data_IF_229080787273
#
_entry.id   IF_229080787273
#
_cell.length_a   1.000
_cell.length_b   1.000
_cell.length_c   1.000
_cell.angle_alpha   90.00
_cell.angle_beta   90.00
_cell.angle_gamma   90.00
#
_symmetry.space_group_name_H-M   'P 1'
#
loop_
_entity.id
_entity.type
_entity.pdbx_description
1 polymer ?
#
# COMPACT_ATOMS: atom_id res chain seq x y z
N UNK A 1 -20.89 62.38 -7.18
CA UNK A 1 -19.89 63.31 -7.63
C UNK A 1 -18.85 61.74 -7.94
N UNK A 2 -18.66 61.18 -8.20
CA UNK A 2 -17.77 61.52 -10.01
C UNK A 2 -16.54 60.50 -9.52
N UNK A 3 -16.44 59.51 -10.42
CA UNK A 3 -15.65 59.15 -11.37
C UNK A 3 -14.43 59.71 -11.09
N UNK A 4 -13.57 58.83 -11.38
CA UNK A 4 -13.20 57.95 -12.35
C UNK A 4 -11.55 57.14 -12.07
N UNK A 5 -10.73 56.23 -12.93
CA UNK A 5 -10.18 55.21 -12.66
C UNK A 5 -8.39 55.55 -13.07
N UNK A 6 -7.74 54.14 -13.39
CA UNK A 6 -6.92 53.73 -14.38
C UNK A 6 -5.87 53.42 -14.02
N UNK A 7 -4.97 52.06 -13.72
CA UNK A 7 -3.73 51.39 -14.18
C UNK A 7 -3.83 50.36 -14.54
N UNK A 8 -3.88 49.89 -15.82
CA UNK A 8 -3.89 48.86 -16.81
C UNK A 8 -1.77 49.25 -17.45
N UNK A 9 -0.79 48.64 -17.15
CA UNK A 9 0.05 48.50 -18.00
C UNK A 9 0.66 47.00 -18.17
N UNK A 10 0.05 46.29 -18.81
CA UNK A 10 1.58 46.01 -20.50
C UNK A 10 2.91 45.49 -20.07
N UNK A 11 2.62 44.10 -20.64
CA UNK A 11 3.96 43.52 -21.36
C UNK A 11 3.85 41.92 -21.29
N UNK A 12 3.42 41.43 -22.11
CA UNK A 12 4.55 41.30 -23.38
C UNK A 12 5.55 40.50 -23.36
N UNK A 13 5.16 38.61 -24.29
CA UNK A 13 6.11 38.13 -24.83
C UNK A 13 7.48 38.03 -24.37
N UNK A 14 7.97 36.69 -24.14
CA UNK A 14 8.41 35.53 -24.37
C UNK A 14 7.95 34.33 -25.37
N UNK A 15 7.96 34.20 -26.66
CA UNK A 15 8.62 33.06 -27.44
C UNK A 15 9.69 32.82 -28.04
N UNK A 16 10.22 31.44 -27.20
CA UNK A 16 11.50 30.80 -27.35
C UNK A 16 11.49 29.85 -28.42
N UNK A 17 11.57 30.21 -29.90
CA UNK A 17 12.22 29.03 -30.90
C UNK A 17 12.92 27.96 -30.18
N UNK A 18 12.16 26.80 -30.73
CA UNK A 18 13.61 25.60 -30.70
C UNK A 18 13.23 25.02 -31.73
N UNK A 19 13.87 25.48 -32.94
CA UNK A 19 14.02 24.15 -34.36
C UNK A 19 15.34 23.42 -33.93
N UNK A 20 14.41 22.24 -33.54
CA UNK A 20 15.63 20.99 -33.62
C UNK A 20 15.94 20.23 -35.01
N UNK A 21 16.97 20.33 -35.57
CA UNK A 21 17.23 20.03 -36.77
C UNK A 21 17.00 18.64 -37.00
N UNK A 22 16.30 18.31 -38.14
CA UNK A 22 16.42 16.81 -38.65
C UNK A 22 17.38 16.69 -40.25
N UNK A 23 18.22 15.81 -39.18
CA UNK A 23 18.79 15.33 -40.52
C UNK A 23 18.36 14.28 -41.33
N UNK A 24 18.39 13.96 -42.39
CA UNK A 24 18.10 13.18 -43.80
C UNK A 24 19.01 11.96 -43.23
N UNK A 25 18.45 10.84 -43.26
CA UNK A 25 19.80 9.67 -43.96
C UNK A 25 18.39 8.91 -44.75
N UNK A 26 19.16 9.14 -46.44
CA UNK A 26 18.26 8.62 -47.30
C UNK A 26 18.40 7.46 -47.47
N UNK A 27 17.55 6.69 -48.49
CA UNK A 27 17.33 5.54 -48.03
C UNK A 27 17.61 4.84 -49.65
N UNK A 28 18.64 5.08 -50.27
CA UNK A 28 19.38 4.05 -51.37
C UNK A 28 20.98 3.48 -50.35
N UNK A 29 21.03 2.62 -50.63
CA UNK A 29 22.62 1.85 -50.81
C UNK A 29 23.14 0.97 -49.22
N UNK A 30 23.74 -0.24 -49.00
CA UNK A 30 23.85 -0.90 -48.40
C UNK A 30 24.98 0.05 -47.51
N UNK A 31 24.80 -0.58 -46.44
CA UNK A 31 26.34 -0.22 -45.30
C UNK A 31 26.54 0.49 -44.66
N UNK A 32 25.96 0.70 -43.64
CA UNK A 32 27.06 1.55 -42.20
C UNK A 32 27.83 0.30 -41.38
N UNK A 33 29.10 -0.30 -42.14
CA UNK A 33 29.62 -0.43 -40.70
C UNK A 33 30.32 0.70 -40.35
N UNK A 34 30.47 1.12 -38.97
CA UNK A 34 31.80 1.02 -37.96
C UNK A 34 31.99 0.42 -36.61
N UNK A 35 32.81 -0.55 -36.23
CA UNK A 35 33.30 -0.98 -35.61
C UNK A 35 34.16 0.02 -35.00
N UNK A 36 34.26 0.73 -33.67
CA UNK A 36 35.19 1.28 -32.78
C UNK A 36 35.14 0.46 -31.30
N UNK A 37 35.85 -0.45 -31.07
CA UNK A 37 35.96 -1.22 -29.96
C UNK A 37 37.72 -0.84 -29.53
N UNK A 38 37.65 0.01 -28.46
CA UNK A 38 38.51 0.20 -27.01
C UNK A 38 37.59 0.27 -25.43
N UNK A 39 37.64 -1.00 -24.81
CA UNK A 39 38.76 -1.61 -24.35
C UNK A 39 39.48 -0.89 -22.71
N UNK A 40 38.61 -1.32 -21.87
CA UNK A 40 39.18 -1.69 -20.48
C UNK A 40 38.43 -2.48 -19.68
N UNK A 41 39.25 -3.62 -19.45
CA UNK A 41 39.55 -4.75 -18.32
C UNK A 41 39.68 -4.44 -17.14
N UNK A 42 39.31 -4.60 -15.79
CA UNK A 42 40.25 -4.80 -14.59
C UNK A 42 39.62 -5.90 -13.65
N UNK A 43 40.96 -6.86 -13.72
CA UNK A 43 41.10 -8.05 -12.64
C UNK A 43 40.25 -7.83 -11.75
N UNK A 44 39.78 -9.41 -11.30
CA UNK A 44 40.00 -10.28 -10.42
C UNK A 44 40.40 -9.67 -8.96
N UNK A 45 39.30 -10.29 -7.70
CA UNK A 45 40.12 -10.82 -6.63
C UNK A 45 39.10 -11.48 -5.63
N UNK A 46 39.24 -12.40 -5.37
CA UNK A 46 38.68 -13.50 -4.59
C UNK A 46 38.03 -13.14 -3.30
N UNK A 47 36.74 -13.49 -2.59
CA UNK A 47 36.87 -14.33 -1.48
C UNK A 47 35.81 -15.15 -1.10
N UNK A 48 35.78 -16.40 -1.46
CA UNK A 48 35.37 -17.62 -0.73
C UNK A 48 35.63 -17.65 0.06
N UNK A 49 34.99 -17.73 1.54
CA UNK A 49 34.92 -18.77 2.40
C UNK A 49 33.66 -18.08 3.49
N UNK A 50 32.57 -18.43 3.78
CA UNK A 50 32.07 -18.65 5.25
C UNK A 50 30.71 -19.27 5.01
N UNK A 51 30.52 -20.09 4.34
CA UNK A 51 29.03 -21.08 4.80
C UNK A 51 29.72 -22.26 6.29
N UNK A 52 28.68 -21.29 7.25
CA UNK A 52 28.59 -22.66 8.73
C UNK A 52 28.51 -21.78 9.89
N UNK A 53 27.39 -22.26 10.10
CA UNK A 53 26.27 -21.98 11.75
C UNK A 53 26.25 -20.63 11.92
N UNK A 54 24.92 -20.44 11.55
CA UNK A 54 23.62 -19.32 11.92
C UNK A 54 22.46 -19.88 11.41
N UNK A 55 22.37 -21.25 10.81
CA UNK A 55 20.82 -21.26 10.49
C UNK A 55 19.79 -22.14 11.69
N UNK A 56 20.37 -22.24 12.73
CA UNK A 56 19.48 -23.21 13.99
C UNK A 56 19.26 -22.70 15.00
N UNK A 57 19.32 -21.17 15.37
CA UNK A 57 18.77 -20.57 16.51
C UNK A 57 17.63 -19.51 16.34
N UNK A 58 16.74 -19.58 15.55
CA UNK A 58 15.76 -18.57 15.64
C UNK A 58 14.32 -19.10 15.16
N UNK A 59 14.09 -20.52 16.09
CA UNK A 59 12.96 -21.02 16.10
C UNK A 59 12.49 -21.59 17.19
N UNK A 60 13.62 -20.83 18.33
CA UNK A 60 12.85 -21.52 19.46
C UNK A 60 12.58 -20.58 20.63
N UNK A 61 12.43 -18.88 20.30
CA UNK A 61 12.08 -18.02 21.02
C UNK A 61 9.99 -17.65 20.79
N UNK A 62 9.98 -18.03 19.75
CA UNK A 62 8.30 -17.41 19.60
C UNK A 62 7.43 -18.69 20.14
N UNK A 63 8.04 -19.33 21.39
CA UNK A 63 6.99 -20.48 21.79
C UNK A 63 6.20 -20.57 22.77
N UNK A 64 6.25 -19.40 23.89
CA UNK A 64 5.85 -19.27 25.08
C UNK A 64 4.95 -18.61 25.75
N UNK A 65 4.45 -17.44 24.98
CA UNK A 65 3.27 -16.62 24.45
C UNK A 65 2.27 -16.46 23.39
N UNK A 66 2.14 -17.20 22.42
CA UNK A 66 1.51 -17.71 21.07
C UNK A 66 1.36 -18.65 21.81
N UNK A 67 -0.21 -18.77 22.57
CA UNK A 67 -1.07 -19.72 22.93
C UNK A 67 -1.60 -20.09 21.05
N UNK A 68 -1.08 -21.57 21.09
CA UNK A 68 -1.65 -21.69 19.25
C UNK A 68 -3.14 -21.47 18.75
N UNK A 69 -2.85 -20.01 18.24
CA UNK A 69 -3.96 -19.94 17.36
C UNK A 69 -3.47 -20.24 16.12
N UNK A 70 -4.17 -22.04 15.67
CA UNK A 70 -3.99 -22.43 14.30
C UNK A 70 -4.14 -21.67 13.61
N UNK A 71 -3.66 -21.31 13.02
CA UNK A 71 -4.34 -20.43 11.37
C UNK A 71 -5.41 -21.76 11.17
N UNK A 72 -6.57 -21.43 12.06
CA UNK A 72 -8.13 -22.17 11.27
C UNK A 72 -8.43 -22.05 9.87
N UNK A 73 -7.51 -22.61 9.32
CA UNK A 73 -7.86 -23.34 8.11
C UNK A 73 -9.08 -23.99 8.18
N UNK A 74 -10.28 -23.00 7.40
CA UNK A 74 -11.54 -23.40 6.96
C UNK A 74 -11.66 -24.65 6.90
N UNK A 75 -11.64 -25.90 6.81
CA UNK A 75 -11.35 -26.95 6.15
C UNK A 75 -12.97 -26.88 5.19
N UNK A 76 -13.09 -27.75 4.08
CA UNK A 76 -14.03 -27.45 3.44
C UNK A 76 -14.97 -28.20 4.47
N UNK A 77 -16.43 -28.11 4.46
CA UNK A 77 -17.87 -28.78 5.23
C UNK A 77 -18.55 -29.35 4.34
N UNK A 78 -19.02 -30.52 4.87
CA UNK A 78 -19.91 -31.05 3.90
C UNK A 78 -21.41 -31.93 5.41
N UNK A 79 -22.03 -32.62 5.12
CA UNK A 79 -22.82 -33.82 5.83
C UNK A 79 -21.91 -34.88 6.05
N UNK A 80 -20.94 -35.18 5.55
CA UNK A 80 -19.90 -35.94 6.21
C UNK A 80 -18.85 -35.22 6.40
N UNK A 81 -18.47 -34.30 6.36
CA UNK A 81 -17.51 -33.61 7.35
C UNK A 81 -18.02 -31.93 7.84
N UNK A 82 -18.99 -32.30 9.31
CA UNK A 82 -19.13 -31.37 10.19
C UNK A 82 -18.46 -30.26 10.94
N UNK A 83 -18.54 -29.47 10.83
CA UNK A 83 -17.61 -28.24 11.47
C UNK A 83 -18.08 -28.63 13.40
N UNK A 84 -16.94 -29.00 13.90
CA UNK A 84 -17.11 -29.18 15.31
C UNK A 84 -17.42 -28.17 16.52
N UNK A 85 -16.76 -27.22 16.12
CA UNK A 85 -17.19 -25.70 16.91
C UNK A 85 -17.44 -24.27 16.20
N UNK A 86 -18.11 -24.73 14.82
CA UNK A 86 -18.02 -23.49 13.89
C UNK A 86 -19.27 -23.57 12.96
N UNK A 87 -20.07 -22.91 12.31
CA UNK A 87 -20.80 -23.35 11.03
C UNK A 87 -20.48 -23.33 9.97
N UNK A 88 -21.27 -24.43 9.29
CA UNK A 88 -20.77 -24.77 7.66
C UNK A 88 -21.59 -23.80 7.41
N UNK A 89 -20.96 -23.28 6.31
CA UNK A 89 -21.29 -22.11 5.32
C UNK A 89 -21.13 -22.71 3.53
N UNK A 90 -22.22 -22.60 3.54
CA UNK A 90 -22.45 -22.68 1.82
C UNK A 90 -22.77 -21.91 1.28
N UNK A 91 -21.96 -21.54 -0.21
CA UNK A 91 -22.76 -20.41 -1.20
C UNK A 91 -23.89 -20.85 -1.85
N UNK A 92 -24.32 -19.97 -2.09
CA UNK A 92 -25.98 -20.10 -2.77
C UNK A 92 -25.93 -20.72 -3.93
N UNK A 93 -24.70 -21.03 -4.30
CA UNK A 93 -24.51 -21.29 -6.02
C UNK A 93 -24.22 -23.07 -5.63
N UNK A 94 -24.07 -23.28 -3.93
CA UNK A 94 -23.16 -24.42 -3.99
C UNK A 94 -21.99 -25.22 -4.22
N UNK A 95 -20.84 -24.25 -4.85
CA UNK A 95 -19.62 -24.95 -5.27
C UNK A 95 -18.97 -24.55 -4.24
N UNK A 96 -19.06 -24.26 -2.73
CA UNK A 96 -18.05 -24.18 -1.41
C UNK A 96 -19.15 -23.95 -0.58
N UNK A 97 -17.91 -24.46 0.44
CA UNK A 97 -18.58 -24.71 1.68
C UNK A 97 -17.25 -24.51 2.13
N UNK A 98 -17.48 -23.62 3.84
CA UNK A 98 -15.86 -23.39 4.50
C UNK A 98 -17.17 -23.36 6.10
N UNK A 99 -16.42 -23.93 7.24
CA UNK A 99 -16.48 -23.72 8.66
C UNK A 99 -15.95 -22.43 8.71
N UNK A 100 -17.01 -22.23 9.39
CA UNK A 100 -17.03 -20.06 9.66
C UNK A 100 -17.43 -20.25 11.26
N UNK A 101 -16.19 -19.33 12.05
CA UNK A 101 -16.35 -19.56 13.25
C UNK A 101 -16.84 -18.21 13.51
N UNK A 102 -18.65 -18.20 13.88
CA UNK A 102 -19.63 -17.30 14.10
C UNK A 102 -19.39 -16.24 15.43
N UNK A 103 -18.55 -16.22 15.91
CA UNK A 103 -18.20 -15.54 17.46
C UNK A 103 -18.17 -14.30 16.93
N UNK A 104 -18.82 -12.99 17.82
CA UNK A 104 -18.49 -11.64 17.80
C UNK A 104 -17.07 -11.16 17.55
N UNK A 105 -16.08 -12.33 18.11
CA UNK A 105 -14.75 -11.50 18.09
C UNK A 105 -14.03 -11.96 17.14
N UNK A 106 -14.63 -13.29 16.14
CA UNK A 106 -13.44 -13.61 14.87
C UNK A 106 -14.46 -13.43 13.83
N UNK A 107 -15.51 -13.23 13.74
CA UNK A 107 -16.47 -12.98 12.38
C UNK A 107 -15.80 -11.62 11.92
N UNK A 108 -15.92 -10.76 12.72
CA UNK A 108 -15.58 -8.90 11.57
C UNK A 108 -14.10 -9.34 11.10
N UNK A 109 -13.67 -9.57 11.96
CA UNK A 109 -11.73 -9.57 11.31
C UNK A 109 -11.79 -10.60 10.17
N UNK A 110 -12.41 -12.41 10.45
CA UNK A 110 -12.60 -13.27 9.10
C UNK A 110 -13.11 -13.19 7.52
N UNK A 111 -14.56 -12.01 8.15
CA UNK A 111 -15.32 -11.69 6.97
C UNK A 111 -14.69 -10.77 6.01
N UNK A 112 -13.83 -9.92 6.10
CA UNK A 112 -13.03 -9.35 5.53
C UNK A 112 -12.50 -9.72 4.29
N UNK A 113 -12.06 -10.66 4.38
CA UNK A 113 -11.14 -12.03 3.54
C UNK A 113 -11.88 -12.92 2.42
N UNK A 114 -13.07 -12.78 2.79
CA UNK A 114 -14.40 -13.34 1.94
C UNK A 114 -14.61 -12.80 0.81
N UNK A 115 -14.83 -13.72 -0.32
CA UNK A 115 -15.48 -13.11 -1.38
C UNK A 115 -16.84 -12.78 -0.91
N UNK A 116 -17.69 -12.00 -1.68
CA UNK A 116 -19.13 -11.78 -1.49
C UNK A 116 -20.25 -12.50 -1.52
N UNK A 117 -20.12 -13.57 -2.31
CA UNK A 117 -20.75 -14.98 -1.81
C UNK A 117 -20.59 -15.78 -0.50
N UNK A 118 -19.51 -15.95 -0.53
CA UNK A 118 -19.15 -16.41 0.92
C UNK A 118 -19.53 -16.05 2.01
N UNK A 119 -19.47 -14.63 1.81
CA UNK A 119 -19.64 -13.13 2.91
C UNK A 119 -21.02 -12.89 3.54
N UNK A 120 -21.98 -12.93 2.30
CA UNK A 120 -23.43 -12.90 1.97
C UNK A 120 -24.09 -14.41 2.50
N UNK A 121 -23.72 -15.30 2.02
CA UNK A 121 -23.93 -16.54 3.36
C UNK A 121 -23.88 -16.65 4.60
N UNK A 122 -22.10 -16.27 4.77
CA UNK A 122 -21.76 -16.31 6.27
C UNK A 122 -22.75 -15.00 7.41
N UNK A 123 -22.61 -13.85 6.90
CA UNK A 123 -23.90 -12.92 7.41
C UNK A 123 -25.36 -13.58 7.79
N UNK A 124 -25.70 -14.41 6.48
CA UNK A 124 -27.32 -14.91 6.94
C UNK A 124 -26.83 -16.34 7.83
N UNK A 125 -26.18 -16.85 7.70
CA UNK A 125 -26.09 -18.27 8.49
C UNK A 125 -25.50 -17.61 10.14
N UNK A 126 -24.70 -17.14 10.18
CA UNK A 126 -24.03 -16.57 11.54
C UNK A 126 -24.99 -15.50 12.13
N UNK A 127 -26.03 -14.17 11.69
CA UNK A 127 -26.69 -13.23 12.31
C UNK A 127 -25.94 -12.30 12.86
N UNK A 128 -24.86 -12.38 12.33
CA UNK A 128 -23.52 -10.91 12.86
C UNK A 128 -23.49 -10.00 11.10
N UNK A 129 -23.22 -8.97 11.61
CA UNK A 129 -23.07 -8.26 9.95
C UNK A 129 -21.28 -7.99 10.18
N UNK A 130 -21.21 -8.70 8.99
CA UNK A 130 -19.82 -8.07 7.92
C UNK A 130 -20.14 -6.71 7.96
N UNK A 131 -19.56 -5.89 8.93
CA UNK A 131 -19.66 -4.47 8.93
C UNK A 131 -18.16 -4.28 8.10
N UNK A 132 -18.04 -5.10 6.86
CA UNK A 132 -16.52 -4.93 6.30
C UNK A 132 -16.12 -3.33 6.58
N UNK A 133 -15.13 -3.41 6.76
CA UNK A 133 -13.76 -2.33 6.22
C UNK A 133 -14.74 -2.11 4.20
N UNK A 134 -14.57 -0.87 4.25
CA UNK A 134 -15.46 -0.31 2.82
C UNK A 134 -14.88 -1.45 2.19
N UNK A 135 -16.26 -2.16 1.12
CA UNK A 135 -16.45 -3.75 0.79
C UNK A 135 -14.63 -3.68 -0.11
N UNK A 136 -13.67 -4.40 0.29
CA UNK A 136 -12.63 -5.02 -0.47
C UNK A 136 -13.14 -4.45 -1.99
N UNK A 137 -12.60 -3.99 -2.56
CA UNK A 137 -12.92 -3.96 -3.84
C UNK A 137 -11.74 -4.61 -5.23
N UNK A 138 -12.00 -5.35 -4.81
CA UNK A 138 -10.51 -6.05 -5.41
C UNK A 138 -11.65 -7.81 -5.43
N UNK A 139 -11.11 -8.56 -6.68
CA UNK A 139 -10.35 -8.24 -7.58
C UNK A 139 -11.33 -9.15 -8.96
N UNK A 140 -12.57 -9.71 -8.72
CA UNK A 140 -12.97 -10.67 -9.25
C UNK A 140 -14.35 -10.66 -10.23
N UNK A 141 -15.11 -9.46 -9.93
CA UNK A 141 -15.84 -8.99 -11.07
C UNK A 141 -16.17 -7.62 -11.55
N UNK A 142 -14.76 -7.21 -12.19
CA UNK A 142 -14.06 -5.85 -12.66
C UNK A 142 -14.66 -5.22 -13.45
N UNK A 143 -15.94 -5.21 -13.44
CA UNK A 143 -16.47 -4.08 -14.41
C UNK A 143 -17.46 -3.06 -13.53
N UNK A 144 -16.41 -1.91 -13.21
CA UNK A 144 -17.25 -0.44 -12.65
C UNK A 144 -17.68 0.13 -14.52
N UNK A 145 -18.76 0.88 -14.00
CA UNK A 145 -19.10 1.62 -15.75
C UNK A 145 -20.15 2.57 -14.62
N UNK A 146 -20.12 4.24 -15.23
CA UNK A 146 -20.72 5.15 -15.28
C UNK A 146 -22.27 4.98 -15.07
N UNK A 147 -23.09 4.16 -15.61
CA UNK A 147 -24.33 3.91 -16.22
C UNK A 147 -24.98 2.85 -14.75
N UNK A 148 -24.00 1.56 -15.25
CA UNK A 148 -24.65 0.48 -14.71
C UNK A 148 -24.43 -0.26 -13.31
N UNK A 149 -22.99 0.15 -13.05
CA UNK A 149 -22.47 -0.12 -11.59
C UNK A 149 -21.57 1.13 -11.65
N UNK A 150 -22.15 1.94 -11.26
CA UNK A 150 -20.95 3.18 -10.28
C UNK A 150 -20.86 3.01 -9.14
N UNK A 151 -19.35 3.49 -9.29
CA UNK A 151 -18.66 3.47 -7.74
C UNK A 151 -18.84 3.72 -6.59
N UNK A 152 -18.59 3.47 -5.79
CA UNK A 152 -19.07 3.97 -4.35
C UNK A 152 -18.74 5.47 -4.00
N UNK A 153 -19.04 6.24 -3.78
CA UNK A 153 -18.61 7.92 -3.42
C UNK A 153 -17.67 7.67 -3.08
N UNK A 154 -16.42 8.82 -3.69
CA UNK A 154 -14.81 8.84 -3.43
C UNK A 154 -14.30 8.17 -4.17
N UNK A 155 -14.30 7.36 -5.06
CA UNK A 155 -13.55 6.42 -6.05
C UNK A 155 -14.16 6.74 -7.39
N UNK A 156 -13.11 6.33 -8.16
CA UNK A 156 -13.17 6.83 -9.62
C UNK A 156 -12.59 5.25 -10.08
N UNK A 157 -13.95 5.69 -11.29
CA UNK A 157 -14.02 4.37 -12.00
C UNK A 157 -13.01 4.46 -13.15
N UNK A 158 -12.07 3.11 -13.54
CA UNK A 158 -10.83 3.74 -14.22
C UNK A 158 -11.39 2.06 -15.32
N UNK A 159 -11.32 2.95 -16.52
CA UNK A 159 -11.43 1.45 -17.58
C UNK A 159 -10.06 1.24 -18.13
N UNK A 160 -9.37 0.31 -18.36
CA UNK A 160 -8.54 -0.02 -19.78
C UNK A 160 -8.88 0.35 -21.12
N UNK A 161 -7.82 0.74 -22.09
CA UNK A 161 -7.74 1.60 -23.16
C UNK A 161 -8.46 0.55 -23.78
N UNK A 162 -8.33 -0.83 -23.68
CA UNK A 162 -9.08 -2.01 -24.24
C UNK A 162 -10.55 -1.80 -23.98
N UNK A 163 -11.05 -1.61 -23.12
CA UNK A 163 -12.55 -1.84 -22.35
C UNK A 163 -12.54 -2.96 -22.06
N UNK A 164 -11.69 -4.00 -21.69
CA UNK A 164 -11.52 -5.38 -21.43
C UNK A 164 -11.82 -5.56 -19.66
N UNK A 165 -11.31 -4.14 -19.05
CA UNK A 165 -11.58 -4.40 -17.71
C UNK A 165 -11.69 -3.22 -17.57
N UNK A 166 -12.16 -2.74 -16.21
CA UNK A 166 -12.87 -1.50 -15.27
C UNK A 166 -12.67 -1.67 -13.49
N UNK A 167 -11.95 -0.82 -13.07
CA UNK A 167 -12.27 -0.91 -11.26
C UNK A 167 -12.73 0.55 -11.09
N UNK A 168 -13.34 0.57 -9.36
CA UNK A 168 -12.78 1.30 -9.03
C UNK A 168 -11.86 1.26 -8.13
N UNK A 169 -11.15 3.19 -8.25
CA UNK A 169 -10.03 2.97 -7.77
C UNK A 169 -10.23 4.17 -6.61
N UNK A 170 -9.11 4.23 -5.67
CA UNK A 170 -9.49 5.17 -4.69
C UNK A 170 -7.99 6.59 -5.27
N UNK A 171 -8.49 7.22 -5.82
CA UNK A 171 -7.55 8.62 -6.99
C UNK A 171 -6.78 9.20 -5.46
N UNK A 172 -6.87 8.96 -4.11
CA UNK A 172 -6.48 9.87 -2.76
C UNK A 172 -4.54 10.02 -3.18
N UNK A 173 -4.20 10.88 -2.89
CA UNK A 173 -2.87 10.75 -2.56
C UNK A 173 -2.01 9.59 -1.71
N UNK A 174 -2.54 9.30 -0.59
CA UNK A 174 -2.30 8.21 0.33
C UNK A 174 -2.76 7.02 -0.45
N UNK A 175 -3.65 6.46 -1.07
CA UNK A 175 -4.28 5.51 -1.20
C UNK A 175 -3.78 4.90 -3.14
N UNK A 176 -3.46 6.00 -4.13
CA UNK A 176 -3.26 5.56 -5.71
C UNK A 176 -2.22 4.97 -5.44
N UNK A 177 -0.48 5.34 -5.41
CA UNK A 177 0.72 5.54 -5.02
C UNK A 177 0.83 4.12 -4.74
N UNK A 178 0.28 3.24 -3.72
CA UNK A 178 0.44 1.88 -3.20
C UNK A 178 -0.16 1.09 -4.18
N UNK A 179 -1.47 1.15 -4.57
CA UNK A 179 -2.35 0.23 -5.77
C UNK A 179 -1.70 0.30 -6.62
N UNK A 180 -0.99 1.97 -7.73
CA UNK A 180 -0.87 1.81 -8.72
C UNK A 180 0.71 0.45 -8.88
N UNK A 181 1.37 0.52 -7.65
CA UNK A 181 2.79 -0.73 -8.05
C UNK A 181 2.43 -2.37 -8.63
N UNK A 182 0.91 -2.53 -8.54
CA UNK A 182 0.36 -3.89 -8.53
C UNK A 182 -0.48 -3.90 -9.72
N UNK A 183 -0.87 -3.04 -10.38
CA UNK A 183 -1.50 -2.49 -11.79
C UNK A 183 -0.75 -3.00 -12.90
N UNK A 184 -1.36 -3.74 -13.98
CA UNK A 184 -0.48 -3.79 -14.93
C UNK A 184 -0.59 -2.63 -15.72
N UNK A 185 0.57 -2.55 -16.82
CA UNK A 185 1.33 -1.35 -17.40
C UNK A 185 -0.97 -0.33 -18.00
N UNK A 186 -1.77 -1.09 -18.68
CA UNK A 186 -2.96 -0.68 -19.31
C UNK A 186 -3.59 -0.10 -18.05
N UNK A 187 -3.73 -0.52 -17.14
CA UNK A 187 -4.62 -0.07 -16.31
C UNK A 187 -4.02 0.92 -15.33
N UNK A 188 -2.87 0.83 -15.23
CA UNK A 188 -1.89 1.94 -14.62
C UNK A 188 -1.82 3.20 -15.55
N UNK A 189 -1.71 3.13 -16.92
CA UNK A 189 -1.49 4.06 -17.52
C UNK A 189 -3.25 4.95 -17.81
N UNK A 190 -4.12 4.33 -17.80
CA UNK A 190 -5.42 4.79 -17.32
C UNK A 190 -6.12 5.87 -16.14
N UNK A 191 -5.01 5.23 -14.76
CA UNK A 191 -5.45 5.36 -13.54
C UNK A 191 -4.77 6.69 -13.71
N UNK A 192 -3.96 6.82 -14.22
CA UNK A 192 -2.72 7.79 -13.91
C UNK A 192 -3.60 8.87 -14.61
N UNK A 193 -4.12 8.45 -15.30
CA UNK A 193 -5.05 9.66 -16.58
C UNK A 193 -5.77 10.06 -15.70
N UNK A 194 -6.72 9.03 -15.32
CA UNK A 194 -8.59 9.40 -14.37
C UNK A 194 -8.12 10.24 -13.29
N UNK A 195 -6.53 10.38 -12.49
CA UNK A 195 -6.96 11.04 -11.12
C UNK A 195 -5.49 11.74 -11.52
N UNK A 196 -5.09 11.93 -12.46
CA UNK A 196 -3.80 12.64 -12.75
C UNK A 196 -2.95 13.09 -11.69
N UNK A 197 -2.40 11.74 -11.34
CA UNK A 197 -1.81 11.62 -10.30
C UNK A 197 -0.74 10.50 -10.59
N UNK A 198 0.47 10.86 -10.76
CA UNK A 198 1.80 9.67 -11.64
C UNK A 198 1.46 8.80 -10.46
N UNK A 199 2.27 7.22 -11.21
CA UNK A 199 2.22 6.26 -10.23
C UNK A 199 3.64 6.64 -8.66
N UNK A 200 4.62 7.21 -9.43
CA UNK A 200 5.85 7.57 -9.02
C UNK A 200 5.94 8.79 -8.09
N UNK A 201 4.04 8.97 -8.12
CA UNK A 201 4.36 10.25 -6.94
C UNK A 201 3.96 9.67 -5.99
N UNK A 202 5.25 8.61 -5.33
CA UNK A 202 4.77 8.46 -3.96
C UNK A 202 4.40 9.58 -3.54
N UNK A 203 3.76 8.81 -1.93
CA UNK A 203 3.53 10.29 -1.37
C UNK A 203 4.78 10.52 -0.95
N UNK A 204 5.20 12.17 -0.11
CA UNK A 204 6.27 11.73 0.54
C UNK A 204 5.95 10.47 1.60
N UNK A 205 6.47 9.58 0.74
CA UNK A 205 6.49 8.41 1.72
C UNK A 205 7.44 8.61 2.90
N UNK A 206 6.84 9.32 4.22
CA UNK A 206 7.62 9.57 5.34
C UNK A 206 8.32 8.11 5.82
N UNK A 207 9.44 8.20 4.97
CA UNK A 207 9.85 6.49 4.94
C UNK A 207 9.39 5.65 6.05
N UNK A 208 8.82 4.95 5.74
CA UNK A 208 7.99 4.00 6.52
C UNK A 208 8.57 3.25 6.98
N UNK A 209 9.32 3.03 8.29
CA UNK A 209 10.32 2.69 8.73
C UNK A 209 10.11 1.25 8.25
N UNK A 210 11.31 0.77 7.16
CA UNK A 210 11.02 -0.74 7.20
C UNK A 210 10.73 -1.09 8.40
N UNK A 211 10.10 -1.63 8.93
CA UNK A 211 9.69 -2.57 9.94
C UNK A 211 11.28 -3.60 10.73
N UNK A 212 12.39 -3.69 9.52
CA UNK A 212 13.34 -4.25 9.75
C UNK A 212 14.77 -3.71 10.25
N UNK A 213 14.40 -2.08 10.71
CA UNK A 213 14.99 -1.74 11.27
C UNK A 213 14.92 -1.68 12.74
N UNK A 214 15.53 -3.11 12.88
CA UNK A 214 15.23 -3.37 14.14
C UNK A 214 15.87 -2.70 14.82
N UNK A 215 15.70 -2.66 16.66
CA UNK A 215 15.89 -2.20 17.87
C UNK A 215 17.62 -1.30 17.83
N UNK A 216 16.96 0.01 17.09
CA UNK A 216 18.29 1.24 17.04
C UNK A 216 19.04 1.48 18.61
N UNK A 217 18.43 1.19 19.42
CA UNK A 217 19.40 0.61 20.89
C UNK A 217 20.48 -0.22 20.60
N UNK A 218 19.88 -1.08 19.97
CA UNK A 218 21.27 -1.93 20.49
C UNK A 218 21.73 -2.84 19.41
N UNK A 219 21.47 -2.36 18.17
CA UNK A 219 22.54 -2.55 16.79
C UNK A 219 23.58 -1.26 16.83
N UNK A 220 24.78 -2.03 16.63
CA UNK A 220 25.76 -0.66 15.52
C UNK A 220 25.06 -0.12 14.66
N UNK A 221 23.93 -0.15 13.87
CA UNK A 221 22.90 0.42 13.30
C UNK A 221 22.44 1.72 13.73
N UNK A 222 22.97 2.79 13.40
CA UNK A 222 22.45 4.42 13.83
C UNK A 222 21.46 4.39 12.30
N UNK A 223 20.37 4.92 12.97
CA UNK A 223 19.13 5.38 12.31
C UNK A 223 20.38 6.06 11.16
N UNK A 224 19.64 6.22 9.97
CA UNK A 224 19.75 6.98 8.60
C UNK A 224 19.91 8.37 8.81
N UNK A 225 20.51 8.72 8.47
CA UNK A 225 20.60 10.49 8.95
C UNK A 225 19.13 11.16 8.34
N UNK A 226 18.80 12.09 9.21
CA UNK A 226 17.11 12.39 9.40
C UNK A 226 16.16 11.54 10.17
N UNK A 227 16.98 10.83 10.86
CA UNK A 227 15.56 9.61 11.87
C UNK A 227 16.42 9.91 13.10
N UNK A 228 15.56 10.00 14.23
CA UNK A 228 15.74 9.95 15.68
C UNK A 228 15.60 8.69 16.04
N UNK A 229 16.38 7.97 16.70
CA UNK A 229 15.96 6.34 17.57
C UNK A 229 15.67 7.40 18.69
N UNK A 230 14.15 6.56 18.54
CA UNK A 230 13.13 6.92 20.11
C UNK A 230 13.09 4.79 20.57
N UNK A 231 13.25 5.36 22.05
CA UNK A 231 13.35 3.99 22.78
C UNK A 231 12.37 3.72 24.19
N UNK A 232 11.36 3.06 23.99
CA UNK A 232 10.64 2.94 25.03
C UNK A 232 11.37 3.22 26.51
N UNK A 233 10.38 3.44 27.31
CA UNK A 233 11.16 3.42 28.69
C UNK A 233 11.84 2.02 29.30
N UNK A 234 11.08 0.93 29.16
CA UNK A 234 11.60 0.27 29.93
C UNK A 234 12.44 -0.84 28.94
N UNK A 235 13.32 0.00 27.41
CA UNK A 235 14.07 -0.31 26.70
C UNK A 235 14.24 -1.35 26.07
N UNK A 236 12.41 -2.36 25.80
CA UNK A 236 12.11 -3.34 25.28
C UNK A 236 11.88 -3.43 23.66
N UNK A 237 11.83 -1.89 23.02
CA UNK A 237 11.44 -1.56 22.01
C UNK A 237 12.02 0.20 21.82
N UNK A 238 12.88 -0.39 20.61
CA UNK A 238 13.26 0.90 19.94
C UNK A 238 13.46 0.78 18.34
N UNK A 239 13.06 2.07 17.87
CA UNK A 239 12.44 2.50 16.44
C UNK A 239 13.32 3.79 16.19
N UNK A 240 14.22 3.72 14.81
CA UNK A 240 14.15 5.19 14.28
C UNK A 240 13.07 6.10 13.84
N UNK A 241 12.78 7.11 14.01
CA UNK A 241 11.24 8.26 13.51
C UNK A 241 11.71 8.95 12.77
N UNK A 242 10.97 9.39 11.91
CA UNK A 242 11.47 10.52 11.48
C UNK A 242 10.27 11.66 12.03
N UNK A 243 10.94 12.41 12.34
CA UNK A 243 10.45 14.07 13.57
C UNK A 243 9.95 15.11 12.54
N UNK A 244 10.18 15.00 11.28
CA UNK A 244 9.59 16.14 10.28
C UNK A 244 7.99 16.12 10.72
N UNK A 245 7.65 17.58 11.12
CA UNK A 245 6.80 17.72 11.07
C UNK A 245 5.47 17.19 9.69
N UNK A 246 5.35 17.01 8.75
CA UNK A 246 4.98 16.59 7.97
C UNK A 246 5.00 15.27 8.06
N UNK A 247 5.55 14.43 9.10
CA UNK A 247 5.78 13.07 9.21
C UNK A 247 5.20 12.70 10.33
N UNK A 248 5.37 12.73 11.06
CA UNK A 248 5.33 12.52 12.89
C UNK A 248 3.62 12.50 12.97
N UNK A 249 2.91 13.43 12.86
CA UNK A 249 1.65 13.41 12.54
C UNK A 249 0.78 11.94 12.34
N UNK A 250 1.59 11.84 10.84
CA UNK A 250 0.49 10.54 10.27
C UNK A 250 1.12 9.29 10.90
N UNK A 251 2.28 9.06 11.48
CA UNK A 251 3.37 7.61 11.87
C UNK A 251 2.65 7.49 13.52
N UNK A 252 2.68 8.56 14.33
CA UNK A 252 2.35 8.61 15.21
C UNK A 252 0.78 7.71 16.22
N UNK A 253 0.09 7.94 15.17
CA UNK A 253 -1.74 7.26 14.98
C UNK A 253 -1.38 5.36 15.03
N UNK A 254 -0.82 4.86 14.68
CA UNK A 254 0.26 3.76 14.58
C UNK A 254 0.39 2.98 15.96
N UNK A 255 1.67 3.91 17.12
CA UNK A 255 1.98 3.65 17.95
C UNK A 255 1.35 3.24 19.21
N UNK A 256 2.16 2.61 19.91
CA UNK A 256 1.68 1.94 20.93
C UNK A 256 1.60 3.00 22.10
N UNK A 257 1.24 3.30 23.25
CA UNK A 257 0.66 4.68 24.13
C UNK A 257 2.34 4.78 24.73
N UNK A 258 3.41 4.04 24.59
CA UNK A 258 4.44 3.78 25.45
C UNK A 258 5.45 4.21 23.98
N UNK A 259 5.45 3.84 23.02
CA UNK A 259 6.27 4.22 22.15
C UNK A 259 5.82 5.75 21.28
N UNK A 260 4.76 6.48 21.91
CA UNK A 260 3.99 6.98 21.77
C UNK A 260 4.40 8.45 22.64
N UNK A 261 5.18 8.41 23.85
CA UNK A 261 5.27 8.93 24.79
C UNK A 261 6.97 9.31 24.31
N UNK A 262 7.45 7.95 24.45
CA UNK A 262 8.67 8.16 23.79
C UNK A 262 8.92 9.07 22.64
N UNK A 263 8.30 8.76 21.57
CA UNK A 263 8.75 9.44 20.41
C UNK A 263 8.29 10.92 20.65
N UNK A 264 7.11 11.01 21.05
CA UNK A 264 6.85 12.79 21.80
C UNK A 264 8.05 13.25 22.22
N UNK A 265 8.19 12.80 23.58
CA UNK A 265 9.48 13.32 23.86
C UNK A 265 10.94 13.56 23.05
N UNK A 266 11.19 12.34 22.19
CA UNK A 266 12.31 12.50 21.31
C UNK A 266 12.07 13.65 20.44
N UNK A 267 11.15 13.88 19.52
CA UNK A 267 10.69 14.44 18.49
C UNK A 267 10.57 15.88 18.92
N UNK A 268 9.98 16.26 20.45
CA UNK A 268 9.86 17.36 20.51
C UNK A 268 8.16 18.17 20.04
N UNK A 269 7.67 17.06 19.68
CA UNK A 269 6.55 17.29 18.72
C UNK A 269 5.30 16.43 19.83
N UNK A 270 4.09 17.25 19.96
CA UNK A 270 2.85 16.63 19.91
C UNK A 270 2.12 15.67 18.81
N UNK A 271 1.73 14.42 19.26
CA UNK A 271 0.91 13.90 18.10
C UNK A 271 -0.47 14.44 18.44
N UNK A 272 -1.17 14.55 17.31
CA UNK A 272 -2.42 15.62 17.09
C UNK A 272 -3.53 14.13 18.02
N UNK A 273 -4.09 14.97 18.93
CA UNK A 273 -5.53 13.71 19.39
C UNK A 273 -5.52 13.56 18.05
N UNK A 274 -5.87 12.09 17.92
CA UNK A 274 -6.76 11.50 16.39
C UNK A 274 -7.57 12.84 16.55
N UNK A 275 -7.56 13.18 15.28
CA UNK A 275 -9.19 14.37 14.73
C UNK A 275 -10.24 12.59 14.72
N UNK A 276 -10.79 12.57 15.61
CA UNK A 276 -11.99 11.59 15.28
C UNK A 276 -12.35 11.80 14.50
N UNK A 277 -12.23 11.01 13.12
CA UNK A 277 -11.66 11.03 11.66
C UNK A 277 -13.38 11.81 11.58
N UNK A 278 -14.17 12.87 11.24
CA UNK A 278 -14.84 13.33 11.03
C UNK A 278 -15.41 13.44 10.24
N UNK A 279 -15.62 12.26 9.03
CA UNK A 279 -16.18 11.71 8.43
C UNK A 279 -17.29 12.40 8.52
N UNK A 280 -18.04 13.35 8.63
CA UNK A 280 -19.26 13.89 8.56
C UNK A 280 -20.46 13.19 7.90
N UNK A 281 -20.93 13.12 8.67
CA UNK A 281 -21.97 12.24 8.97
C UNK A 281 -23.13 12.91 7.35
#
# INVERSE_FOLDING_TARGET
>A
MALLPLGTLLSAALSSVLAGAVLPCDAATETCSNSAALGEAVAETEDTAMAGFAHVQLLQGKQQLGGSLKKSGGGECDASTPCAEATCVTKEDGTWSQCIDCSEASFPYACEYWDNDLRRAAVKACGLPCEAAPPKLYKDEGHCSATSAPCISGLTCVTKGDGTWSQCIDCSSAQFPYDCEWWDNELRAAAVEACSMPCDAKPVVIKTLKQDQGPCHASAAKCDSGLTCVTQADGYWSQCIDCASTSFPYACGYWSPQLLSAAEAACSAACPAPALLQHKK
#
